data_IF_812782409027
#
_entry.id   IF_812782409027
#
_cell.length_a   1.000
_cell.length_b   1.000
_cell.length_c   1.000
_cell.angle_alpha   90.00
_cell.angle_beta   90.00
_cell.angle_gamma   90.00
#
_symmetry.space_group_name_H-M   'P 1'
#
loop_
_entity.id
_entity.type
_entity.pdbx_description
1 polymer ?
#
# COMPACT_ATOMS: atom_id res chain seq x y z
N UNK A 1 -17.34 -48.88 -9.28
CA UNK A 1 -17.36 -48.48 -7.70
C UNK A 1 -16.61 -47.70 -6.97
N UNK A 2 -15.50 -48.42 -7.30
CA UNK A 2 -14.60 -47.55 -6.22
C UNK A 2 -13.33 -46.67 -7.02
N UNK A 3 -13.50 -46.33 -8.21
CA UNK A 3 -12.81 -45.54 -9.10
C UNK A 3 -14.12 -44.15 -8.32
N UNK A 4 -15.04 -44.24 -8.85
CA UNK A 4 -15.98 -43.07 -7.97
C UNK A 4 -15.78 -42.88 -6.57
N UNK A 5 -15.70 -43.45 -5.98
CA UNK A 5 -15.46 -43.58 -4.48
C UNK A 5 -13.91 -42.83 -4.56
N UNK A 6 -12.94 -42.57 -5.17
CA UNK A 6 -11.52 -42.24 -5.09
C UNK A 6 -11.42 -41.25 -5.93
N UNK A 7 -12.20 -40.84 -6.82
CA UNK A 7 -12.25 -39.16 -7.56
C UNK A 7 -13.54 -38.70 -6.26
N UNK A 8 -14.36 -39.09 -5.82
CA UNK A 8 -15.12 -38.03 -4.41
C UNK A 8 -14.13 -37.74 -3.49
N UNK A 9 -13.05 -38.95 -3.18
CA UNK A 9 -12.05 -38.06 -2.23
C UNK A 9 -10.95 -37.39 -2.39
N UNK A 10 -10.95 -37.51 -3.73
CA UNK A 10 -9.75 -36.53 -4.48
C UNK A 10 -10.41 -35.34 -4.36
N UNK A 11 -11.05 -34.89 -4.86
CA UNK A 11 -12.36 -33.81 -4.83
C UNK A 11 -12.27 -33.21 -3.71
N UNK A 12 -12.74 -33.77 -2.41
CA UNK A 12 -12.67 -33.75 -0.98
C UNK A 12 -11.76 -32.62 -0.31
N UNK A 13 -10.12 -33.59 -1.08
CA UNK A 13 -9.06 -33.09 -0.55
C UNK A 13 -8.48 -31.95 -1.34
N UNK A 14 -8.89 -31.52 -2.79
CA UNK A 14 -8.61 -30.41 -3.56
C UNK A 14 -9.05 -28.92 -3.16
N UNK A 15 -10.24 -28.97 -2.24
CA UNK A 15 -11.41 -28.25 -2.02
C UNK A 15 -10.62 -27.54 -0.46
N UNK A 16 -10.01 -28.08 0.06
CA UNK A 16 -9.27 -27.53 1.46
C UNK A 16 -7.85 -26.26 1.33
N UNK A 17 -7.85 -26.17 -0.44
CA UNK A 17 -6.43 -25.49 -0.23
C UNK A 17 -6.73 -23.91 -0.15
N UNK A 18 -6.59 -23.32 1.18
CA UNK A 18 -6.70 -21.74 1.37
C UNK A 18 -5.42 -20.95 0.57
N UNK A 19 -5.74 -20.46 -0.95
CA UNK A 19 -5.04 -19.83 -1.77
C UNK A 19 -4.81 -17.84 -0.80
N UNK A 20 -3.71 -17.94 0.07
CA UNK A 20 -3.15 -16.37 0.38
C UNK A 20 -2.58 -15.31 -0.53
N UNK A 21 -3.22 -14.33 -0.75
CA UNK A 21 -2.62 -13.45 -1.20
C UNK A 21 -2.08 -12.45 -0.43
N UNK A 22 -0.98 -11.64 -1.25
CA UNK A 22 -0.48 -10.66 -0.20
C UNK A 22 -0.97 -8.98 -0.60
N UNK A 23 -1.05 -8.30 0.59
CA UNK A 23 -1.33 -6.98 0.45
C UNK A 23 -0.43 -6.29 -0.51
N UNK A 24 -0.23 -5.31 -1.26
CA UNK A 24 0.51 -4.65 -1.55
C UNK A 24 -1.03 -3.25 -1.52
N UNK A 25 -0.28 -2.00 -2.02
CA UNK A 25 -1.03 -0.86 -2.08
C UNK A 25 -1.15 0.18 -3.07
N UNK A 26 -2.45 0.72 -3.41
CA UNK A 26 -2.48 1.77 -4.68
C UNK A 26 -2.89 2.98 -4.22
N UNK A 27 -2.69 3.83 -4.77
CA UNK A 27 -3.14 5.35 -4.89
C UNK A 27 -4.47 5.65 -5.06
N UNK A 28 -5.19 6.58 -4.94
CA UNK A 28 -6.95 6.99 -5.36
C UNK A 28 -6.49 7.26 -7.23
N UNK A 29 -5.72 7.82 -7.80
CA UNK A 29 -6.29 8.03 -9.59
C UNK A 29 -4.70 7.25 -9.77
N UNK A 30 -3.44 6.65 -9.40
CA UNK A 30 -2.82 5.80 -9.69
C UNK A 30 -2.61 4.35 -10.55
N UNK A 31 -1.94 4.30 -11.73
CA UNK A 31 -2.11 2.99 -12.00
C UNK A 31 -1.10 1.61 -11.70
N UNK A 32 -0.34 2.37 -10.36
CA UNK A 32 0.57 1.39 -9.75
C UNK A 32 0.51 0.76 -8.61
N UNK A 33 1.03 -0.61 -8.66
CA UNK A 33 0.55 -0.86 -6.89
C UNK A 33 2.58 -0.54 -6.30
N UNK A 34 2.47 -0.05 -5.33
CA UNK A 34 3.40 0.27 -3.68
C UNK A 34 3.41 -0.40 -2.70
N UNK A 35 4.60 -0.83 -2.41
CA UNK A 35 4.68 -1.39 -0.92
C UNK A 35 4.40 -0.16 0.10
N UNK A 36 4.04 -0.68 1.25
CA UNK A 36 3.18 -0.20 2.40
C UNK A 36 4.25 1.36 2.98
N UNK A 37 5.52 1.32 2.71
CA UNK A 37 6.49 2.67 2.66
C UNK A 37 6.53 3.56 1.66
N UNK A 38 5.53 3.05 0.98
CA UNK A 38 6.18 4.50 -0.86
C UNK A 38 6.03 6.07 -0.24
N UNK A 39 6.80 6.42 -0.68
CA UNK A 39 6.37 8.08 -0.46
C UNK A 39 5.27 8.59 -1.52
N UNK A 40 5.07 8.25 -2.65
CA UNK A 40 3.64 8.49 -3.02
C UNK A 40 2.43 7.63 -2.69
N UNK A 41 2.34 7.39 -0.89
CA UNK A 41 1.13 6.52 -0.63
C UNK A 41 1.12 7.90 0.36
N UNK A 42 1.78 9.28 0.41
CA UNK A 42 1.99 9.95 1.51
C UNK A 42 0.07 10.66 1.95
N UNK A 43 -0.34 11.00 0.20
CA UNK A 43 -1.64 11.33 0.23
C UNK A 43 -2.87 10.35 0.41
N UNK A 44 -2.70 9.67 -0.20
CA UNK A 44 -3.57 7.93 -0.56
C UNK A 44 -2.79 6.86 -0.20
N UNK A 45 -3.35 5.94 0.41
CA UNK A 45 -2.75 4.52 0.95
C UNK A 45 -4.16 3.53 0.82
N UNK A 46 -4.49 3.01 -0.36
CA UNK A 46 -5.42 2.29 -0.08
C UNK A 46 -4.77 0.44 0.07
N UNK A 47 -5.23 -0.21 0.50
CA UNK A 47 -4.86 -1.40 0.74
C UNK A 47 -5.48 -2.56 -0.31
N UNK A 48 -4.83 -3.22 -1.52
CA UNK A 48 -5.11 -3.89 -2.17
C UNK A 48 -4.54 -5.34 -2.39
N UNK A 49 -5.18 -6.39 -3.02
CA UNK A 49 -4.87 -7.27 -3.42
C UNK A 49 -3.68 -7.83 -4.54
N UNK A 50 -2.48 -8.00 -4.09
CA UNK A 50 -0.95 -8.20 -4.96
C UNK A 50 -1.61 -8.79 -6.15
N UNK A 51 -2.30 -10.26 -5.89
CA UNK A 51 -2.44 -10.88 -7.35
C UNK A 51 -3.95 -10.11 -8.33
N UNK A 52 -4.80 -9.71 -7.52
CA UNK A 52 -5.93 -8.92 -8.34
C UNK A 52 -5.45 -7.81 -9.06
N UNK A 53 -4.27 -6.88 -8.26
CA UNK A 53 -3.90 -5.73 -8.86
C UNK A 53 -3.24 -5.92 -10.08
N UNK A 54 -2.43 -7.18 -10.66
CA UNK A 54 -1.80 -7.82 -11.43
C UNK A 54 -2.58 -7.79 -12.57
N UNK A 55 -3.51 -8.53 -12.01
CA UNK A 55 -5.28 -8.67 -13.11
C UNK A 55 -5.30 -7.74 -13.53
N UNK A 56 -5.84 -7.00 -12.61
CA UNK A 56 -6.81 -5.32 -12.83
C UNK A 56 -5.73 -4.33 -13.80
N UNK A 57 -4.02 -4.97 -14.13
CA UNK A 57 -3.66 -4.28 -15.22
C UNK A 57 -2.28 -3.28 -14.32
N UNK A 58 -2.65 -3.18 -13.07
CA UNK A 58 -1.43 -2.35 -12.35
C UNK A 58 -0.06 -2.60 -12.47
N UNK A 59 0.95 -1.62 -12.51
CA UNK A 59 2.03 -1.76 -12.86
C UNK A 59 3.21 -1.66 -11.52
N UNK A 60 4.48 -2.31 -11.28
CA UNK A 60 4.84 -1.70 -10.45
C UNK A 60 5.45 -0.60 -10.21
N UNK A 61 5.75 0.15 -9.08
CA UNK A 61 6.28 1.34 -8.73
C UNK A 61 7.68 0.97 -8.75
N UNK A 62 8.36 1.98 -9.90
CA UNK A 62 9.96 2.29 -10.08
C UNK A 62 10.05 2.31 -9.25
N UNK A 63 9.97 3.20 -8.39
CA UNK A 63 11.09 3.58 -6.74
C UNK A 63 10.55 3.21 -5.84
N UNK A 64 9.98 2.51 -5.14
CA UNK A 64 9.91 1.56 -4.49
C UNK A 64 10.23 -0.31 -4.85
N UNK A 65 9.97 -0.01 -6.09
CA UNK A 65 10.65 -1.02 -6.47
C UNK A 65 9.73 -2.64 -5.58
N UNK A 66 8.53 -3.15 -5.62
CA UNK A 66 8.06 -4.14 -5.04
C UNK A 66 8.27 -5.30 -5.94
N UNK A 67 9.17 -5.79 -5.13
CA UNK A 67 9.77 -7.19 -5.24
C UNK A 67 8.68 -7.79 -4.25
N UNK A 68 7.76 -9.17 -5.13
CA UNK A 68 7.44 -10.80 -4.38
C UNK A 68 7.78 -11.01 -3.26
N UNK A 69 9.25 -10.93 -2.87
CA UNK A 69 10.25 -11.20 -1.96
C UNK A 69 9.81 -10.20 -0.86
N UNK A 70 9.76 -8.94 -1.38
CA UNK A 70 9.48 -7.62 -0.12
C UNK A 70 8.32 -7.64 0.55
N UNK A 71 7.39 -7.79 -0.21
CA UNK A 71 5.59 -8.40 0.01
C UNK A 71 5.29 -9.19 0.71
N UNK A 72 6.14 -9.99 1.27
CA UNK A 72 6.23 -11.25 2.39
C UNK A 72 6.69 -10.86 3.56
N UNK A 73 7.61 -10.30 3.06
CA UNK A 73 8.71 -9.83 4.48
C UNK A 73 7.91 -9.33 5.40
N UNK A 74 7.41 -8.03 4.70
CA UNK A 74 6.79 -7.20 6.11
C UNK A 74 5.71 -7.88 7.02
N UNK A 75 5.65 -9.31 6.82
CA UNK A 75 4.62 -9.98 8.15
C UNK A 75 5.83 -10.51 9.81
N UNK A 76 6.99 -10.41 9.87
CA UNK A 76 7.68 -10.80 10.23
C UNK A 76 8.76 -9.69 11.24
N UNK A 77 8.55 -8.34 10.49
CA UNK A 77 9.73 -7.46 11.48
C UNK A 77 8.50 -7.01 12.54
N UNK A 78 8.83 -7.53 13.49
CA UNK A 78 8.73 -7.44 14.97
C UNK A 78 7.96 -5.96 15.17
N UNK A 79 6.73 -5.78 16.51
CA UNK A 79 5.72 -4.73 16.79
C UNK A 79 6.72 -3.47 17.62
N UNK A 80 7.41 -2.86 16.75
CA UNK A 80 7.68 -1.53 17.27
C UNK A 80 6.58 -0.70 16.81
N UNK A 81 6.16 -0.44 17.77
CA UNK A 81 4.73 0.31 18.30
C UNK A 81 5.44 2.08 17.19
N UNK A 82 4.94 2.19 16.19
CA UNK A 82 5.22 3.05 15.45
C UNK A 82 3.59 3.07 15.38
N UNK A 83 2.99 4.42 16.77
CA UNK A 83 1.54 5.11 16.32
C UNK A 83 1.31 5.77 15.24
N UNK A 84 0.59 4.82 14.44
CA UNK A 84 0.05 5.87 13.37
C UNK A 84 -1.62 5.39 13.97
N UNK A 85 -1.68 6.37 15.08
CA UNK A 85 -3.56 6.75 15.01
C UNK A 85 -4.10 7.19 13.75
N UNK A 86 -5.12 6.94 13.73
CA UNK A 86 -5.52 7.91 12.11
C UNK A 86 -5.72 9.58 13.02
N UNK A 87 -4.76 10.51 12.93
CA UNK A 87 -4.58 11.55 12.88
C UNK A 87 -5.21 12.26 11.71
N UNK A 88 -6.61 12.40 12.44
CA UNK A 88 -7.52 13.51 11.68
C UNK A 88 -6.89 14.33 10.33
N UNK A 89 -7.54 14.58 9.20
CA UNK A 89 -7.10 15.01 8.35
C UNK A 89 -7.42 16.53 8.13
N UNK A 90 -7.27 17.26 9.18
CA UNK A 90 -7.37 18.48 9.41
C UNK A 90 -6.24 19.36 9.02
N UNK A 91 -6.55 20.09 7.39
CA UNK A 91 -5.73 20.92 6.68
C UNK A 91 -4.66 21.91 7.96
N UNK A 92 -3.68 21.12 8.25
CA UNK A 92 -2.71 22.32 8.20
C UNK A 92 -1.57 23.62 7.31
N UNK A 93 -1.35 24.54 8.05
CA UNK A 93 -0.37 25.12 7.29
C UNK A 93 0.92 24.62 7.06
N UNK A 94 0.96 24.44 5.68
CA UNK A 94 3.28 24.41 5.08
C UNK A 94 3.92 25.20 6.22
N UNK A 95 4.64 24.26 6.45
CA UNK A 95 5.82 24.82 7.49
C UNK A 95 7.02 25.50 6.35
N UNK A 96 7.41 25.63 5.53
CA UNK A 96 8.20 26.15 4.51
C UNK A 96 8.11 27.28 4.39
N UNK A 97 9.49 28.10 4.29
CA UNK A 97 9.15 29.95 4.03
C UNK A 97 9.13 29.98 2.36
N UNK A 98 8.88 30.65 1.96
CA UNK A 98 9.12 31.28 0.40
C UNK A 98 10.75 31.78 0.19
N UNK A 99 10.68 32.25 -1.10
CA UNK A 99 12.24 32.49 -1.43
C UNK A 99 12.49 33.99 -0.72
N UNK A 100 11.38 34.60 -0.57
CA UNK A 100 11.20 36.21 0.37
C UNK A 100 11.38 35.84 2.00
N UNK A 101 11.70 34.44 2.63
CA UNK A 101 12.04 34.06 4.27
C UNK A 101 10.32 34.48 4.80
N UNK A 102 9.37 34.38 4.04
CA UNK A 102 8.16 34.57 4.79
C UNK A 102 7.09 33.30 4.78
N UNK A 103 6.52 32.74 6.03
CA UNK A 103 6.72 31.47 5.89
C UNK A 103 5.11 31.21 4.99
N UNK A 104 4.96 30.33 4.39
CA UNK A 104 4.10 29.65 3.29
C UNK A 104 2.69 30.08 4.73
N UNK A 105 1.94 30.62 3.32
CA UNK A 105 0.46 30.45 3.84
C UNK A 105 -0.81 29.75 3.49
N UNK A 106 0.15 28.48 2.61
CA UNK A 106 -0.92 27.62 2.08
C UNK A 106 -0.93 26.42 2.85
N UNK A 107 -2.46 26.06 2.73
CA UNK A 107 -2.90 24.12 3.69
C UNK A 107 -2.44 22.99 3.49
N UNK A 108 -2.26 22.12 3.72
CA UNK A 108 -1.78 21.11 3.11
C UNK A 108 -2.42 19.79 4.11
N UNK A 109 -2.10 18.80 3.61
CA UNK A 109 -2.91 17.70 4.22
C UNK A 109 -2.09 16.43 3.91
N UNK A 110 -1.10 16.61 3.38
CA UNK A 110 0.25 15.89 3.49
C UNK A 110 0.78 15.59 4.55
N UNK A 111 0.86 14.68 5.17
CA UNK A 111 1.66 13.87 6.23
C UNK A 111 2.95 14.56 6.49
N UNK A 112 4.01 14.93 5.41
CA UNK A 112 5.18 15.49 5.24
C UNK A 112 4.71 17.40 6.09
N UNK A 113 3.86 17.97 6.04
CA UNK A 113 3.32 19.16 6.19
C UNK A 113 3.96 20.13 5.64
N UNK A 114 4.51 19.82 3.89
CA UNK A 114 4.59 20.93 3.05
C UNK A 114 3.50 20.40 1.92
N UNK A 115 3.31 22.07 1.62
CA UNK A 115 2.18 22.03 -0.06
C UNK A 115 3.09 21.52 -0.96
N UNK A 116 2.21 21.28 -2.23
CA UNK A 116 2.89 20.55 -3.54
C UNK A 116 3.56 21.60 -3.92
N UNK A 117 4.35 22.49 -3.74
CA UNK A 117 5.14 23.72 -3.92
C UNK A 117 6.69 23.73 -3.09
N UNK A 118 6.46 22.57 -1.71
CA UNK A 118 7.89 22.61 -1.19
C UNK A 118 7.96 21.03 -0.60
N UNK A 119 7.36 19.98 -1.09
CA UNK A 119 7.35 18.57 -1.23
C UNK A 119 8.54 18.05 -1.72
N UNK A 120 9.37 17.43 -1.04
CA UNK A 120 10.31 16.95 -1.72
C UNK A 120 11.12 15.86 -1.26
#
# INVERSE_FOLDING_TARGET
MMHSKLILLILFLISGLQVRSQTCYVTKTGEKYHMANCSYLQYSKIAYDYQKAIQAGYTACSRCKPTKEKLLSEKQVVPTQLKTSPQRLTAVQCKAKTKAGTRCKRMTKNSSGYCYQHDH
#
